data_IF_330986892313
#
_entry.id   IF_330986892313
#
_cell.length_a   1.000
_cell.length_b   1.000
_cell.length_c   1.000
_cell.angle_alpha   90.00
_cell.angle_beta   90.00
_cell.angle_gamma   90.00
#
_symmetry.space_group_name_H-M   'P 1'
#
loop_
_entity.id
_entity.type
_entity.pdbx_description
1 polymer ?
#
# COMPACT_ATOMS: atom_id res chain seq x y z
N UNK A 1 1.65 -36.58 15.68
CA UNK A 1 2.47 -35.29 15.86
C UNK A 1 2.05 -33.97 15.04
N UNK A 2 1.51 -33.42 15.40
CA UNK A 2 0.73 -32.14 14.32
C UNK A 2 2.12 -30.90 14.44
N UNK A 3 2.22 -30.97 12.99
CA UNK A 3 3.03 -30.00 12.67
C UNK A 3 2.59 -28.32 12.72
N UNK A 4 3.65 -27.60 12.78
CA UNK A 4 2.66 -26.37 13.18
C UNK A 4 3.41 -25.66 11.43
N UNK A 5 2.12 -25.11 10.94
CA UNK A 5 2.13 -24.68 9.69
C UNK A 5 2.50 -22.92 9.59
N UNK A 6 3.76 -22.13 8.94
CA UNK A 6 3.52 -21.04 9.00
C UNK A 6 2.55 -20.65 8.63
N UNK A 7 2.41 -20.66 7.44
CA UNK A 7 1.56 -19.99 6.50
C UNK A 7 0.64 -21.26 5.56
N UNK A 8 -0.20 -20.99 5.59
CA UNK A 8 -1.80 -21.78 4.42
C UNK A 8 -1.97 -20.80 3.29
N UNK A 9 -1.86 -21.71 2.06
CA UNK A 9 -2.44 -20.99 0.80
C UNK A 9 -4.03 -22.19 0.58
N UNK A 10 -5.25 -21.74 1.00
CA UNK A 10 -6.22 -22.40 0.49
C UNK A 10 -6.72 -22.07 -0.82
N UNK A 11 -6.83 -22.81 -1.40
CA UNK A 11 -7.43 -23.21 -2.56
C UNK A 11 -8.68 -21.87 -3.32
N UNK A 12 -8.31 -21.69 -4.56
CA UNK A 12 -9.73 -20.94 -5.01
C UNK A 12 -11.17 -21.34 -4.69
N UNK A 13 -11.31 -22.54 -4.92
CA UNK A 13 -12.24 -23.40 -4.94
C UNK A 13 -12.79 -23.19 -3.66
N UNK A 14 -11.98 -23.37 -2.33
CA UNK A 14 -12.33 -23.06 -1.13
C UNK A 14 -12.97 -21.81 -0.58
N UNK A 15 -11.87 -20.72 -1.31
CA UNK A 15 -12.54 -19.25 -0.91
C UNK A 15 -13.99 -18.98 -1.97
N UNK A 16 -14.30 -19.76 -2.65
CA UNK A 16 -15.60 -19.69 -3.93
C UNK A 16 -16.23 -20.16 -2.62
N UNK A 17 -16.32 -21.37 -2.03
CA UNK A 17 -17.74 -22.02 -1.05
C UNK A 17 -17.54 -20.72 0.01
N UNK A 18 -16.71 -20.15 0.85
CA UNK A 18 -16.64 -19.18 1.63
C UNK A 18 -17.17 -18.14 1.18
N UNK A 19 -17.35 -17.24 0.12
CA UNK A 19 -17.92 -16.25 -0.28
C UNK A 19 -18.97 -16.88 -0.37
N UNK A 20 -19.41 -18.08 -1.40
CA UNK A 20 -21.02 -18.16 -1.96
C UNK A 20 -21.90 -17.82 -0.45
N UNK A 21 -21.11 -19.10 0.57
CA UNK A 21 -21.88 -19.27 2.69
C UNK A 21 -22.67 -17.79 3.11
N UNK A 22 -21.09 -16.83 2.44
CA UNK A 22 -21.62 -15.46 3.86
C UNK A 22 -21.73 -14.39 2.95
N UNK A 23 -21.68 -14.61 1.40
CA UNK A 23 -22.07 -12.69 0.67
C UNK A 23 -23.05 -13.29 -0.32
N UNK A 24 -24.30 -12.45 0.08
CA UNK A 24 -25.71 -12.69 -0.98
C UNK A 24 -25.32 -12.13 -2.52
N UNK A 25 -24.56 -12.32 -2.71
CA UNK A 25 -23.82 -12.33 -3.86
C UNK A 25 -23.95 -13.44 -5.41
N UNK A 26 -24.99 -14.32 -4.71
CA UNK A 26 -25.45 -15.69 -5.87
C UNK A 26 -24.21 -16.59 -6.03
N UNK A 27 -24.72 -17.29 -7.17
CA UNK A 27 -23.92 -18.64 -7.16
C UNK A 27 -22.45 -18.13 -7.92
N UNK A 28 -21.17 -18.57 -7.42
CA UNK A 28 -20.08 -18.49 -8.00
C UNK A 28 -19.75 -19.10 -9.31
N UNK A 29 -19.27 -19.26 -10.05
CA UNK A 29 -18.86 -19.79 -11.47
C UNK A 29 -17.50 -20.48 -11.89
N UNK A 30 -16.76 -19.72 -11.56
CA UNK A 30 -15.31 -19.84 -11.57
C UNK A 30 -14.77 -19.31 -10.34
N UNK A 31 -13.24 -19.43 -9.98
CA UNK A 31 -12.80 -18.92 -8.80
C UNK A 31 -11.54 -19.12 -9.26
N UNK A 32 -10.28 -18.44 -9.06
CA UNK A 32 -9.08 -18.69 -9.60
C UNK A 32 -8.18 -17.82 -8.29
N UNK A 33 -6.83 -18.45 -8.26
CA UNK A 33 -6.00 -17.58 -7.19
C UNK A 33 -4.87 -16.96 -8.26
N UNK A 34 -5.05 -15.11 -7.98
CA UNK A 34 -3.84 -14.20 -8.68
C UNK A 34 -2.57 -14.67 -8.42
N UNK A 35 -2.55 -14.02 -6.94
CA UNK A 35 -1.19 -13.98 -6.40
C UNK A 35 -0.63 -14.20 -5.09
N UNK A 36 0.13 -14.44 -4.40
CA UNK A 36 0.62 -14.73 -3.25
C UNK A 36 1.59 -13.36 -3.07
N UNK A 37 1.39 -12.52 -2.28
CA UNK A 37 2.83 -11.05 -2.00
C UNK A 37 2.19 -11.22 -0.50
N UNK A 38 2.39 -10.14 0.26
CA UNK A 38 1.88 -10.18 1.35
C UNK A 38 0.42 -10.80 1.85
N UNK A 39 -0.30 -10.17 1.52
CA UNK A 39 -1.93 -10.89 0.98
C UNK A 39 -1.96 -12.19 0.12
N UNK A 40 -3.11 -12.71 0.14
CA UNK A 40 -3.46 -13.81 -0.85
C UNK A 40 -4.53 -13.26 -1.68
N UNK A 41 -4.58 -13.41 -2.79
CA UNK A 41 -5.56 -12.58 -3.41
C UNK A 41 -6.51 -13.69 -4.60
N UNK A 42 -7.43 -13.63 -4.66
CA UNK A 42 -8.35 -14.65 -5.53
C UNK A 42 -9.61 -13.80 -6.62
N UNK A 43 -9.38 -14.35 -7.44
CA UNK A 43 -10.98 -13.68 -8.15
C UNK A 43 -12.12 -14.01 -8.45
N UNK A 44 -13.02 -13.89 -8.53
CA UNK A 44 -14.42 -15.11 -8.40
C UNK A 44 -15.43 -14.13 -9.75
N UNK A 45 -15.60 -15.14 -10.81
CA UNK A 45 -16.73 -14.95 -11.31
C UNK A 45 -18.20 -15.38 -10.85
N UNK A 46 -19.27 -14.34 -10.93
CA UNK A 46 -20.48 -14.80 -10.90
C UNK A 46 -21.45 -15.24 -11.54
N UNK A 47 -22.10 -16.26 -11.44
CA UNK A 47 -23.31 -16.43 -12.63
C UNK A 47 -24.08 -15.20 -13.32
N UNK A 48 -24.27 -14.30 -12.49
CA UNK A 48 -24.67 -13.10 -12.83
C UNK A 48 -23.66 -11.77 -14.32
N UNK A 49 -22.55 -12.75 -14.44
CA UNK A 49 -21.29 -12.11 -15.00
C UNK A 49 -19.94 -11.19 -14.23
N UNK A 50 -21.32 -11.02 -13.46
CA UNK A 50 -20.16 -9.81 -11.55
C UNK A 50 -18.81 -10.69 -11.45
N UNK A 51 -18.00 -9.93 -11.72
CA UNK A 51 -16.52 -10.22 -11.05
C UNK A 51 -16.05 -9.59 -9.31
N UNK A 52 -16.00 -10.60 -8.57
CA UNK A 52 -15.32 -9.75 -7.11
C UNK A 52 -14.15 -10.27 -6.97
N UNK A 53 -13.32 -9.18 -6.11
CA UNK A 53 -11.74 -9.99 -6.05
C UNK A 53 -11.79 -10.28 -4.18
N UNK A 54 -11.28 -11.07 -3.76
CA UNK A 54 -11.55 -11.60 -2.40
C UNK A 54 -10.09 -11.81 -2.30
N UNK A 55 -9.48 -10.96 -0.93
CA UNK A 55 -8.36 -10.62 -0.38
C UNK A 55 -8.38 -11.44 0.61
N UNK A 56 -7.57 -12.69 0.99
CA UNK A 56 -7.01 -13.29 2.65
C UNK A 56 -6.05 -12.19 2.49
N UNK A 57 -6.55 -11.17 4.13
CA UNK A 57 -5.13 -10.71 4.68
C UNK A 57 -4.29 -11.47 5.22
N UNK A 58 -3.09 -11.07 5.41
CA UNK A 58 -1.90 -11.83 5.37
C UNK A 58 -2.02 -11.38 7.50
N UNK A 59 -1.57 -12.24 8.14
CA UNK A 59 -0.87 -12.11 9.39
C UNK A 59 0.04 -10.93 9.56
N UNK A 60 0.06 -9.83 9.94
CA UNK A 60 1.18 -8.50 10.33
C UNK A 60 2.34 -9.05 10.90
N UNK A 61 3.40 -8.74 10.86
CA UNK A 61 4.39 -8.30 11.84
C UNK A 61 3.91 -7.30 13.20
N UNK A 62 2.91 -6.68 12.50
CA UNK A 62 2.85 -5.49 13.44
C UNK A 62 1.71 -5.52 13.98
N UNK A 63 0.57 -6.55 13.96
CA UNK A 63 -0.74 -6.68 14.54
C UNK A 63 -1.69 -6.74 13.64
N UNK A 64 -2.94 -7.15 13.66
CA UNK A 64 -4.19 -7.91 13.06
C UNK A 64 -4.56 -6.80 11.89
N UNK A 65 -4.57 -7.39 10.69
CA UNK A 65 -5.83 -6.65 9.52
C UNK A 65 -6.50 -4.98 10.17
N UNK A 66 -6.06 -4.04 9.79
CA UNK A 66 -6.87 -2.67 9.81
C UNK A 66 -8.47 -2.95 9.48
N UNK A 67 -9.01 -3.94 9.09
CA UNK A 67 -10.34 -4.65 8.25
C UNK A 67 -11.41 -2.97 8.79
N UNK A 68 -11.48 -3.05 9.59
CA UNK A 68 -12.45 -2.10 9.80
C UNK A 68 -12.66 -0.38 9.53
N UNK A 69 -11.33 -0.04 9.72
CA UNK A 69 -10.89 1.19 9.53
C UNK A 69 -10.36 1.22 7.65
N UNK A 70 -10.47 -0.04 6.71
CA UNK A 70 -10.05 0.01 5.39
C UNK A 70 -11.34 0.16 4.82
N UNK A 71 -12.46 -0.46 5.39
CA UNK A 71 -13.60 -0.45 5.11
C UNK A 71 -14.65 0.64 5.23
N UNK A 72 -14.51 1.38 6.29
CA UNK A 72 -15.36 2.58 6.29
C UNK A 72 -14.11 3.87 5.56
N UNK A 73 -13.07 3.70 5.56
CA UNK A 73 -12.09 4.44 4.70
C UNK A 73 -12.71 4.71 3.23
N UNK A 74 -12.99 3.38 2.79
CA UNK A 74 -12.93 3.24 1.41
C UNK A 74 -14.62 3.58 0.96
N UNK A 75 -15.08 3.38 2.33
CA UNK A 75 -16.58 3.82 1.43
C UNK A 75 -17.10 5.35 1.75
N UNK A 76 -16.18 6.07 3.01
CA UNK A 76 -16.25 7.41 3.08
C UNK A 76 -15.49 8.24 1.26
N UNK A 77 -14.44 7.31 0.56
CA UNK A 77 -13.79 8.29 0.07
C UNK A 77 -14.87 7.86 -1.51
N UNK A 78 -15.70 6.64 -1.39
CA UNK A 78 -16.38 6.54 -2.79
C UNK A 78 -17.90 7.72 -2.46
N UNK A 79 -18.24 7.84 -1.27
CA UNK A 79 -19.22 8.68 -1.00
C UNK A 79 -18.88 10.17 -1.46
N UNK A 80 -17.91 10.66 -1.04
CA UNK A 80 -17.13 12.03 -1.27
C UNK A 80 -16.60 11.91 -3.09
N UNK A 81 -17.00 11.07 -3.67
CA UNK A 81 -16.61 10.66 -5.02
C UNK A 81 -15.12 10.82 -5.39
N UNK A 82 -14.49 10.27 -4.46
CA UNK A 82 -12.90 9.21 -4.89
C UNK A 82 -13.67 8.49 -6.12
N UNK A 83 -12.59 7.77 -6.79
CA UNK A 83 -12.83 6.53 -7.49
C UNK A 83 -11.45 5.81 -6.75
N UNK A 84 -12.30 4.70 -5.85
CA UNK A 84 -12.09 3.61 -5.03
C UNK A 84 -12.47 2.32 -5.51
N UNK A 85 -11.64 1.13 -5.16
CA UNK A 85 -12.39 -0.27 -5.43
C UNK A 85 -12.68 -0.10 -3.75
N UNK A 86 -14.10 -0.65 -3.67
CA UNK A 86 -15.18 -0.70 -2.57
C UNK A 86 -15.29 -2.23 -1.73
N UNK A 87 -15.41 -2.19 -0.79
CA UNK A 87 -15.02 -3.22 0.20
C UNK A 87 -16.73 -3.41 -0.26
N UNK A 88 -17.01 -4.80 -0.23
CA UNK A 88 -18.93 -5.50 -0.38
C UNK A 88 -18.68 -6.52 1.00
N UNK A 89 -19.80 -5.55 1.62
CA UNK A 89 -19.80 -6.26 3.34
C UNK A 89 -20.62 -7.79 2.75
N UNK A 90 -20.68 -8.62 3.87
CA UNK A 90 -20.76 -10.09 3.86
C UNK A 90 -22.67 -9.78 4.11
N UNK A 91 -23.23 -10.81 3.60
CA UNK A 91 -25.25 -10.98 3.96
C UNK A 91 -25.33 -10.59 5.26
N UNK A 92 -24.47 -10.80 6.27
CA UNK A 92 -25.66 -10.30 7.77
C UNK A 92 -24.66 -8.55 8.01
N UNK A 93 -23.96 -8.15 6.87
CA UNK A 93 -23.35 -6.73 7.39
C UNK A 93 -21.83 -6.35 7.67
N UNK A 94 -21.08 -7.53 7.86
CA UNK A 94 -20.35 -7.55 8.31
C UNK A 94 -18.93 -7.21 7.36
N UNK A 95 -17.76 -6.76 7.34
CA UNK A 95 -16.54 -5.90 6.81
C UNK A 95 -15.51 -7.59 6.40
N UNK A 96 -15.55 -8.25 6.85
CA UNK A 96 -14.93 -9.44 6.59
C UNK A 96 -15.36 -10.60 7.52
N UNK A 97 -15.00 -11.93 6.68
CA UNK A 97 -15.04 -12.85 7.58
C UNK A 97 -14.24 -13.77 8.28
N UNK A 98 -13.93 -14.11 9.27
CA UNK A 98 -12.88 -14.80 10.11
C UNK A 98 -12.30 -16.26 9.21
N UNK A 99 -11.43 -16.84 8.41
CA UNK A 99 -10.78 -18.14 7.75
C UNK A 99 -10.32 -19.13 8.78
N UNK A 100 -10.72 -19.94 9.40
CA UNK A 100 -9.68 -21.03 10.01
C UNK A 100 -9.10 -21.50 9.43
N UNK A 101 -7.80 -21.27 10.08
CA UNK A 101 -6.74 -21.57 9.84
C UNK A 101 -5.52 -22.06 10.37
N UNK A 102 -4.35 -23.33 9.89
CA UNK A 102 -3.94 -24.15 10.66
C UNK A 102 -2.99 -22.97 11.72
N UNK A 103 -2.14 -22.09 10.76
CA UNK A 103 -1.55 -20.92 11.68
C UNK A 103 -2.41 -19.89 12.81
N UNK A 104 -3.81 -19.97 12.51
CA UNK A 104 -4.77 -18.92 13.21
C UNK A 104 -5.44 -18.93 12.12
N UNK A 105 -6.78 -17.92 12.28
CA UNK A 105 -7.67 -17.08 12.14
C UNK A 105 -7.28 -16.52 10.96
N UNK A 106 -7.36 -15.82 9.72
CA UNK A 106 -7.42 -14.31 8.92
C UNK A 106 -8.74 -14.06 8.52
N UNK A 107 -8.64 -12.92 8.73
CA UNK A 107 -9.50 -11.55 7.59
C UNK A 107 -9.72 -12.19 6.04
N UNK A 108 -10.75 -12.75 5.73
CA UNK A 108 -10.96 -12.32 4.23
C UNK A 108 -12.28 -11.14 4.16
N UNK A 109 -11.52 -10.53 3.13
CA UNK A 109 -12.41 -9.20 2.73
C UNK A 109 -13.12 -9.43 1.59
N UNK A 110 -13.86 -8.96 0.92
CA UNK A 110 -14.04 -9.05 -0.95
C UNK A 110 -14.68 -7.80 -1.19
N UNK A 111 -14.35 -7.58 -2.09
CA UNK A 111 -13.60 -6.14 -2.74
C UNK A 111 -14.77 -6.06 -4.59
N UNK A 112 -14.94 -4.95 -5.16
CA UNK A 112 -15.39 -4.75 -6.87
C UNK A 112 -14.35 -5.33 -7.29
N UNK A 113 -14.57 -5.87 -8.04
CA UNK A 113 -13.51 -5.93 -9.35
C UNK A 113 -13.64 -4.59 -10.19
N UNK A 114 -12.11 -4.48 -10.25
CA UNK A 114 -12.23 -3.44 -11.35
C UNK A 114 -11.68 -3.62 -12.55
N UNK A 115 -11.80 -3.19 -13.81
CA UNK A 115 -11.38 -3.25 -15.16
C UNK A 115 -10.65 -1.92 -15.16
N UNK A 116 -8.86 -2.12 -16.06
CA UNK A 116 -8.17 -0.92 -16.13
C UNK A 116 -6.75 -1.35 -16.41
N UNK A 117 -6.04 -0.51 -16.89
CA UNK A 117 -4.53 -0.80 -16.81
C UNK A 117 -3.80 -0.34 -16.01
N UNK A 118 -2.68 -0.86 -15.31
CA UNK A 118 -1.90 -0.05 -13.98
C UNK A 118 -1.20 1.17 -14.87
N UNK A 119 -0.74 2.20 -13.98
CA UNK A 119 -0.61 3.43 -13.73
C UNK A 119 0.73 3.08 -15.22
N UNK A 120 0.79 3.73 -16.43
CA UNK A 120 1.51 4.25 -17.32
C UNK A 120 2.76 4.74 -17.18
N UNK A 121 3.33 5.26 -18.13
CA UNK A 121 4.71 5.77 -18.49
C UNK A 121 4.33 7.00 -19.22
N UNK A 122 2.84 7.46 -19.62
CA UNK A 122 2.46 8.59 -20.15
C UNK A 122 2.15 9.60 -19.52
N UNK A 123 2.74 10.92 -19.60
CA UNK A 123 2.33 12.29 -19.12
C UNK A 123 0.47 11.85 -18.57
N UNK A 124 -0.01 12.04 -19.16
CA UNK A 124 -1.79 11.71 -18.99
C UNK A 124 -1.85 10.44 -17.78
N UNK A 125 -1.01 9.50 -17.87
CA UNK A 125 -1.97 8.62 -16.83
C UNK A 125 -1.07 9.03 -15.52
N UNK A 126 0.02 9.69 -15.66
CA UNK A 126 0.77 9.87 -14.41
C UNK A 126 -0.21 11.31 -13.82
N UNK A 127 -0.52 11.75 -14.43
CA UNK A 127 -1.05 13.15 -14.29
C UNK A 127 -2.58 12.28 -13.60
N UNK A 128 -3.19 11.59 -13.88
CA UNK A 128 -4.78 11.10 -13.53
C UNK A 128 -4.25 10.85 -12.60
N UNK A 129 -3.25 9.58 -12.00
CA UNK A 129 -2.54 9.00 -11.20
C UNK A 129 -2.62 10.26 -10.15
N UNK A 130 -1.53 11.08 -9.93
CA UNK A 130 -1.55 12.59 -8.96
C UNK A 130 -2.62 12.93 -8.52
N UNK A 131 -3.52 13.47 -9.40
CA UNK A 131 -4.34 14.19 -9.33
C UNK A 131 -5.95 13.05 -8.27
N UNK A 132 -5.86 12.21 -8.66
CA UNK A 132 -6.74 10.77 -7.92
C UNK A 132 -6.43 10.85 -6.80
N UNK A 133 -4.87 10.72 -6.54
CA UNK A 133 -4.20 10.77 -4.83
C UNK A 133 -4.67 11.66 -4.11
N UNK A 134 -4.83 13.04 -4.90
CA UNK A 134 -5.17 14.35 -4.32
C UNK A 134 -6.25 14.64 -3.91
N UNK A 135 -7.17 13.98 -4.58
CA UNK A 135 -8.35 13.66 -4.54
C UNK A 135 -8.72 13.13 -3.17
N UNK A 136 -7.94 12.13 -2.72
CA UNK A 136 -7.90 10.85 -2.03
C UNK A 136 -7.68 12.02 -0.74
N UNK A 137 -6.85 12.69 -0.63
CA UNK A 137 -6.33 13.24 0.64
C UNK A 137 -6.92 14.15 0.76
N UNK A 138 -7.97 15.30 -0.10
CA UNK A 138 -8.84 16.43 0.42
C UNK A 138 -10.09 15.62 0.73
N UNK A 139 -10.38 14.35 0.08
CA UNK A 139 -12.09 13.50 0.46
C UNK A 139 -11.09 13.15 2.17
N UNK A 140 -10.08 12.87 2.27
CA UNK A 140 -9.86 12.10 3.56
C UNK A 140 -10.09 13.02 4.48
N UNK A 141 -10.15 14.20 4.35
CA UNK A 141 -9.82 15.19 5.68
C UNK A 141 -11.32 15.61 6.48
N UNK A 142 -12.57 15.16 5.75
CA UNK A 142 -13.96 14.80 6.55
C UNK A 142 -14.07 13.78 6.49
N UNK A 143 -12.96 12.70 7.03
CA UNK A 143 -12.99 11.17 7.49
C UNK A 143 -13.30 11.30 8.75
N UNK A 144 -14.40 10.83 9.50
CA UNK A 144 -15.20 10.69 10.84
C UNK A 144 -15.23 8.93 11.37
N UNK A 145 -15.10 8.15 10.36
CA UNK A 145 -15.33 6.91 10.11
C UNK A 145 -14.57 6.37 12.04
N UNK A 146 -14.67 4.68 11.62
CA UNK A 146 -13.55 4.39 13.00
C UNK A 146 -11.93 4.44 12.69
N UNK A 147 -11.32 4.48 13.97
CA UNK A 147 -10.03 5.28 13.80
C UNK A 147 -9.27 3.95 13.38
N UNK A 148 -7.87 4.52 12.85
CA UNK A 148 -6.95 3.34 12.11
C UNK A 148 -6.30 2.61 13.60
N UNK A 149 -5.91 1.34 13.57
CA UNK A 149 -5.17 0.80 14.86
C UNK A 149 -4.04 1.23 13.97
N UNK A 150 -3.32 1.78 13.46
CA UNK A 150 -1.96 2.94 13.70
C UNK A 150 -1.88 3.64 13.05
N UNK A 151 -1.12 4.61 12.98
CA UNK A 151 -0.54 5.95 12.57
C UNK A 151 0.88 5.66 11.42
N UNK A 152 1.08 6.38 10.30
CA UNK A 152 2.10 6.14 9.74
C UNK A 152 2.85 7.26 9.75
N UNK A 153 3.31 7.02 11.21
CA UNK A 153 4.39 7.96 11.69
C UNK A 153 5.73 7.32 11.64
N UNK A 154 7.03 7.91 12.22
CA UNK A 154 8.28 7.57 12.07
C UNK A 154 8.35 5.84 13.32
N UNK A 155 7.64 6.09 14.18
CA UNK A 155 7.47 4.75 15.15
C UNK A 155 6.91 3.85 14.21
N UNK A 156 6.12 4.12 13.33
CA UNK A 156 5.12 2.22 12.96
C UNK A 156 6.26 2.30 11.78
N UNK A 157 6.45 3.51 10.85
CA UNK A 157 7.48 3.36 8.92
C UNK A 157 8.92 3.23 9.33
N UNK A 158 9.86 3.75 10.71
CA UNK A 158 11.12 3.25 10.73
C UNK A 158 11.58 2.45 12.09
N UNK A 159 10.97 2.85 13.17
CA UNK A 159 11.52 2.50 14.66
C UNK A 159 11.40 0.80 15.14
N UNK A 160 10.10 0.67 14.39
CA UNK A 160 9.38 -0.78 14.54
C UNK A 160 10.27 -1.16 13.55
N UNK A 161 10.18 -1.37 11.93
CA UNK A 161 10.97 -1.90 10.77
C UNK A 161 12.76 -2.16 11.71
N UNK A 162 13.18 -1.38 12.63
CA UNK A 162 14.51 -1.13 12.62
C UNK A 162 14.60 -2.18 13.80
N UNK A 163 13.90 -2.73 14.72
CA UNK A 163 13.98 -3.48 15.74
C UNK A 163 13.66 -4.85 14.74
N UNK A 164 13.29 -5.39 14.24
CA UNK A 164 13.16 -6.32 13.33
C UNK A 164 14.60 -6.76 12.57
N UNK A 165 15.19 -5.60 11.85
CA UNK A 165 16.03 -5.93 11.00
C UNK A 165 17.65 -6.11 12.23
N UNK A 166 17.76 -6.13 13.21
CA UNK A 166 18.83 -6.45 14.21
C UNK A 166 20.14 -5.59 13.62
N UNK A 167 20.45 -5.15 12.98
CA UNK A 167 22.09 -4.63 12.39
C UNK A 167 22.22 -3.72 12.78
N UNK A 168 23.64 -3.12 13.52
CA UNK A 168 24.02 -1.90 13.64
C UNK A 168 24.07 -0.83 12.73
N UNK A 169 24.74 -1.47 11.35
CA UNK A 169 24.43 0.08 9.88
C UNK A 169 23.03 0.25 9.89
N UNK A 170 21.79 -0.27 9.83
CA UNK A 170 20.59 0.26 9.53
C UNK A 170 20.07 0.93 10.92
N UNK A 171 20.73 0.75 12.14
CA UNK A 171 19.70 1.30 13.41
C UNK A 171 20.71 2.50 13.57
N UNK A 172 22.11 2.60 12.85
CA UNK A 172 22.77 4.17 12.69
C UNK A 172 21.79 4.73 11.59
N UNK A 173 21.46 4.40 10.98
CA UNK A 173 21.05 5.24 9.69
C UNK A 173 19.87 5.50 9.97
N UNK A 174 19.61 4.87 10.36
CA UNK A 174 18.19 4.72 10.62
C UNK A 174 17.30 6.02 12.24
N UNK A 175 18.32 5.77 12.89
CA UNK A 175 18.19 7.20 13.35
C UNK A 175 18.68 8.14 13.36
N UNK A 176 19.67 8.31 12.73
CA UNK A 176 19.95 9.60 12.37
C UNK A 176 19.05 10.07 11.02
N UNK A 177 18.31 9.22 10.44
CA UNK A 177 16.98 10.11 9.44
C UNK A 177 16.05 10.09 10.17
N UNK A 178 15.69 9.86 11.31
CA UNK A 178 14.71 9.64 12.55
C UNK A 178 14.89 11.89 13.17
N UNK A 179 15.72 11.36 13.10
CA UNK A 179 16.59 12.89 13.97
C UNK A 179 16.19 14.00 12.95
N UNK A 180 16.87 13.88 11.73
CA UNK A 180 16.59 14.64 10.46
C UNK A 180 15.45 14.88 10.56
N UNK A 181 14.18 13.97 10.42
CA UNK A 181 13.11 14.19 10.16
C UNK A 181 11.93 14.87 11.03
N UNK A 182 12.29 14.75 12.83
CA UNK A 182 11.79 15.19 13.63
C UNK A 182 12.79 16.65 13.77
N UNK A 183 13.69 17.14 13.31
CA UNK A 183 14.39 18.03 13.32
C UNK A 183 13.21 19.32 12.10
N UNK A 184 12.90 18.70 11.20
CA UNK A 184 11.89 20.04 10.14
C UNK A 184 10.76 20.32 10.60
N UNK A 185 10.18 20.20 11.62
CA UNK A 185 9.32 20.76 13.06
C UNK A 185 7.68 20.28 12.00
N UNK A 186 6.90 20.87 11.81
CA UNK A 186 5.41 20.38 11.74
C UNK A 186 4.78 19.87 10.52
N UNK A 187 5.15 18.80 9.69
CA UNK A 187 4.73 17.95 8.27
C UNK A 187 3.17 18.06 8.68
N UNK A 188 2.77 18.44 7.48
CA UNK A 188 1.20 17.80 6.87
C UNK A 188 0.90 16.35 7.36
N UNK A 189 -0.11 16.33 7.74
CA UNK A 189 -0.88 15.05 7.69
C UNK A 189 -1.88 14.92 6.87
N UNK A 190 -2.34 13.70 6.58
CA UNK A 190 -3.52 13.31 5.75
C UNK A 190 -3.71 11.73 5.93
N UNK A 191 -5.08 11.56 5.25
CA UNK A 191 -5.14 9.95 5.56
C UNK A 191 -4.83 9.19 4.18
N UNK A 192 -3.60 8.55 4.44
CA UNK A 192 -2.84 8.26 3.60
C UNK A 192 -3.52 6.56 2.40
N UNK A 193 -3.38 6.40 1.49
CA UNK A 193 -3.61 5.15 1.10
C UNK A 193 -2.39 4.26 1.94
N UNK A 194 -1.20 4.60 1.92
CA UNK A 194 0.18 3.98 2.63
C UNK A 194 1.25 3.13 1.93
N UNK A 195 0.49 2.78 0.49
CA UNK A 195 1.22 2.17 -0.73
C UNK A 195 0.98 2.71 -2.01
N UNK A 196 0.63 4.13 -2.27
CA UNK A 196 0.55 4.60 -3.03
C UNK A 196 1.22 4.73 -4.61
N UNK A 197 1.32 3.86 -5.15
CA UNK A 197 2.55 3.10 -6.62
C UNK A 197 1.69 2.88 -7.61
N UNK A 198 2.03 3.55 -8.99
CA UNK A 198 1.25 2.47 -10.23
C UNK A 198 0.79 1.57 -10.34
N UNK A 199 1.13 0.71 -9.52
CA UNK A 199 0.62 -1.03 -9.41
C UNK A 199 -0.51 -0.72 -8.59
N UNK A 200 -1.00 0.18 -7.81
CA UNK A 200 -2.05 -0.51 -6.41
C UNK A 200 -3.35 0.67 -7.69
N UNK A 201 -3.13 1.16 -8.68
CA UNK A 201 -4.13 1.92 -8.90
C UNK A 201 -4.47 1.46 -10.81
N UNK A 202 -5.20 1.58 -10.97
CA UNK A 202 -6.11 1.38 -12.54
C UNK A 202 -6.24 2.86 -13.19
N UNK A 203 -5.48 2.93 -14.27
CA UNK A 203 -6.23 4.07 -15.43
C UNK A 203 -7.41 3.66 -16.22
N UNK A 204 -8.69 4.14 -16.02
CA UNK A 204 -9.84 3.79 -16.81
C UNK A 204 -10.07 5.09 -17.06
N UNK A 205 -10.87 5.28 -18.73
CA UNK A 205 -11.52 6.11 -19.06
C UNK A 205 -13.07 6.11 -18.71
N UNK A 206 -13.40 7.56 -18.07
CA UNK A 206 -14.57 7.99 -17.61
C UNK A 206 -15.54 8.64 -19.02
N UNK A 207 -16.92 8.37 -18.83
CA UNK A 207 -17.64 8.88 -20.14
C UNK A 207 -18.15 10.15 -20.84
N UNK A 208 -16.70 10.53 -20.24
CA UNK A 208 -16.25 11.85 -21.22
C UNK A 208 -15.38 11.09 -21.97
N UNK A 209 -14.12 10.23 -22.07
CA UNK A 209 -13.01 10.04 -22.39
C UNK A 209 -11.90 10.10 -21.99
N UNK A 210 -12.16 10.88 -20.47
CA UNK A 210 -10.99 11.24 -19.81
C UNK A 210 -10.35 10.49 -18.69
N UNK A 211 -8.88 10.55 -18.70
CA UNK A 211 -8.50 9.45 -17.95
C UNK A 211 -8.69 9.53 -16.20
N UNK A 212 -8.45 8.81 -15.63
CA UNK A 212 -8.77 8.72 -14.32
C UNK A 212 -8.74 7.27 -13.48
N UNK A 213 -7.78 7.82 -12.08
CA UNK A 213 -7.28 6.82 -11.57
C UNK A 213 -7.83 6.51 -10.23
N UNK A 214 -8.40 5.04 -10.44
CA UNK A 214 -9.20 4.17 -9.28
C UNK A 214 -8.11 3.00 -8.55
N UNK A 215 -8.11 3.33 -7.41
CA UNK A 215 -7.05 2.74 -6.72
C UNK A 215 -7.83 1.84 -5.50
N UNK A 216 -6.64 0.55 -5.36
CA UNK A 216 -7.30 -0.40 -4.84
C UNK A 216 -5.89 -0.57 -3.42
N UNK A 217 -6.42 -1.75 -2.91
CA UNK A 217 -5.01 -2.39 -2.17
C UNK A 217 -4.42 -1.32 -0.79
N UNK A 218 -5.56 -0.98 0.05
CA UNK A 218 -5.56 0.01 1.14
C UNK A 218 -5.34 -0.44 2.29
N UNK A 219 -4.37 -1.91 2.25
CA UNK A 219 -4.41 -2.77 3.48
C UNK A 219 -3.79 -1.80 4.22
N UNK A 220 -2.56 -0.94 4.01
CA UNK A 220 -1.47 -0.05 4.59
C UNK A 220 -2.06 1.41 4.84
N UNK A 221 -3.69 2.06 4.58
CA UNK A 221 -3.94 2.81 4.88
C UNK A 221 -4.12 3.37 6.37
N UNK A 222 -3.89 4.80 6.39
CA UNK A 222 -4.07 5.36 7.93
C UNK A 222 -3.57 6.47 7.47
N UNK A 223 -4.03 7.40 8.94
CA UNK A 223 -3.34 8.71 9.48
C UNK A 223 -2.11 8.91 9.07
N UNK A 224 -1.50 9.59 8.56
CA UNK A 224 -0.13 9.72 8.49
C UNK A 224 0.94 11.17 7.51
N UNK A 225 2.20 10.99 7.33
CA UNK A 225 2.66 12.38 7.03
C UNK A 225 2.06 12.87 5.18
N UNK A 226 1.88 13.38 4.94
CA UNK A 226 1.74 13.56 3.20
C UNK A 226 2.82 13.69 2.86
N UNK A 227 3.92 13.99 3.06
CA UNK A 227 5.57 13.50 2.19
C UNK A 227 6.01 12.14 2.31
N UNK A 228 5.58 11.04 3.69
CA UNK A 228 5.73 10.08 3.13
C UNK A 228 4.94 9.16 2.38
N UNK A 229 3.52 9.57 2.16
CA UNK A 229 2.64 9.32 0.95
C UNK A 229 3.11 9.96 -0.04
N UNK A 230 3.40 11.14 -0.54
CA UNK A 230 4.41 10.99 -2.01
C UNK A 230 5.43 10.74 -2.22
N UNK A 231 6.25 10.31 -1.52
CA UNK A 231 7.40 9.59 -1.38
C UNK A 231 7.26 8.16 -1.99
N UNK A 232 6.52 7.59 -1.43
CA UNK A 232 5.96 6.14 -2.14
C UNK A 232 6.45 6.32 -4.01
N UNK A 233 5.71 7.35 -4.53
CA UNK A 233 5.51 7.06 -5.96
C UNK A 233 7.30 7.35 -6.36
N UNK A 234 7.83 8.13 -6.27
CA UNK A 234 9.39 8.22 -6.66
C UNK A 234 10.38 7.22 -6.03
N UNK A 235 9.93 6.52 -4.80
CA UNK A 235 10.45 5.06 -4.21
C UNK A 235 10.47 4.46 -5.31
N UNK A 236 9.26 3.79 -6.02
CA UNK A 236 9.24 3.04 -6.76
C UNK A 236 9.85 3.20 -7.68
N UNK A 237 9.87 4.30 -8.50
CA UNK A 237 10.81 4.59 -9.46
C UNK A 237 12.29 4.30 -9.84
N UNK A 238 12.58 4.51 -8.53
CA UNK A 238 14.00 4.01 -8.30
C UNK A 238 14.87 2.70 -8.08
N UNK A 239 16.10 2.50 -9.05
CA UNK A 239 16.03 1.06 -8.83
C UNK A 239 17.12 0.20 -7.83
N UNK A 240 16.57 -1.13 -7.40
CA UNK A 240 17.05 -1.37 -5.96
C UNK A 240 18.77 -1.79 -6.08
N UNK A 241 19.12 -0.88 -6.94
CA UNK A 241 20.95 -1.16 -7.21
C UNK A 241 21.74 -0.42 -5.92
N UNK A 242 23.07 -0.14 -5.62
CA UNK A 242 23.85 0.36 -4.57
C UNK A 242 23.73 2.14 -4.73
N UNK A 243 23.69 2.39 -6.08
CA UNK A 243 23.55 3.58 -6.04
C UNK A 243 22.47 4.07 -6.07
N UNK A 244 21.31 3.54 -6.28
CA UNK A 244 19.75 3.86 -6.08
C UNK A 244 19.20 5.21 -6.56
N UNK A 245 20.51 5.63 -7.60
CA UNK A 245 19.70 7.16 -8.25
C UNK A 245 19.01 7.07 -9.35
N UNK A 246 17.98 7.88 -8.99
CA UNK A 246 16.67 7.80 -10.14
C UNK A 246 17.40 8.30 -11.58
N UNK A 247 16.99 7.25 -12.66
CA UNK A 247 17.37 8.11 -14.17
C UNK A 247 16.38 8.87 -14.74
N UNK A 248 16.86 10.07 -15.76
CA UNK A 248 16.34 11.10 -16.06
C UNK A 248 15.01 10.84 -16.43
N UNK A 249 14.60 9.81 -17.02
CA UNK A 249 13.12 9.35 -17.33
C UNK A 249 12.39 9.65 -15.62
N UNK A 250 12.31 8.53 -15.01
CA UNK A 250 12.00 8.82 -13.58
C UNK A 250 11.89 10.09 -12.63
N UNK A 251 13.32 10.87 -13.12
CA UNK A 251 12.94 12.43 -12.69
C UNK A 251 11.96 13.03 -13.63
N UNK A 252 12.09 12.50 -14.66
CA UNK A 252 10.82 13.29 -15.62
C UNK A 252 9.29 12.82 -14.66
N UNK A 253 9.23 11.46 -15.15
CA UNK A 253 7.99 11.16 -14.51
C UNK A 253 7.72 11.91 -13.34
N UNK A 254 8.46 11.38 -12.21
CA UNK A 254 8.05 12.51 -11.05
C UNK A 254 7.94 13.70 -10.87
N UNK A 255 8.52 14.72 -11.63
CA UNK A 255 8.15 16.11 -12.18
C UNK A 255 6.75 16.20 -12.38
N UNK A 256 6.52 14.99 -13.56
CA UNK A 256 4.94 15.32 -13.81
C UNK A 256 4.00 14.93 -13.05
N UNK A 257 4.43 13.92 -11.83
CA UNK A 257 3.65 13.78 -11.05
C UNK A 257 3.71 14.60 -9.91
N UNK A 258 4.37 15.35 -9.34
CA UNK A 258 4.56 16.08 -8.32
C UNK A 258 3.38 17.74 -8.89
N UNK A 259 4.06 18.11 -9.96
CA UNK A 259 3.19 19.29 -10.74
C UNK A 259 1.39 18.88 -11.07
N UNK A 260 1.74 17.67 -11.22
CA UNK A 260 0.01 17.91 -11.06
C UNK A 260 -0.86 17.45 -9.88
N UNK A 261 -0.12 16.86 -8.89
CA UNK A 261 -0.09 16.53 -7.29
C UNK A 261 -0.67 18.40 -6.64
N UNK A 262 0.22 19.02 -7.06
CA UNK A 262 0.30 20.99 -6.30
C UNK A 262 -1.24 21.63 -7.42
N UNK A 263 -1.13 21.15 -8.36
CA UNK A 263 -2.03 21.73 -8.82
C UNK A 263 -3.39 21.56 -8.59
N UNK A 264 -3.84 20.30 -7.80
CA UNK A 264 -5.00 20.14 -7.38
C UNK A 264 -5.43 20.26 -5.63
N UNK A 265 -3.37 20.14 -5.34
CA UNK A 265 -3.70 19.84 -3.42
C UNK A 265 -2.24 20.83 -3.31
N UNK A 266 -2.28 21.93 -2.62
CA UNK A 266 -0.83 22.76 -2.47
C UNK A 266 -0.61 21.55 -1.18
N UNK A 267 1.20 22.09 -1.48
CA UNK A 267 2.41 20.68 -0.68
C UNK A 267 3.33 22.36 0.09
N UNK A 268 3.25 22.38 1.18
CA UNK A 268 4.11 22.80 1.47
C UNK A 268 5.72 22.89 1.81
N UNK A 269 6.42 23.64 1.36
CA UNK A 269 8.16 23.30 1.20
C UNK A 269 8.26 22.65 1.87
N UNK A 270 8.49 22.40 3.60
CA UNK A 270 8.76 21.75 4.36
C UNK A 270 8.07 20.37 4.14
N UNK A 271 7.38 19.57 3.56
CA UNK A 271 6.75 18.51 3.13
C UNK A 271 7.77 18.00 1.73
N UNK A 272 7.45 19.14 0.71
CA UNK A 272 8.35 18.81 -0.60
C UNK A 272 10.00 18.17 -0.20
N UNK A 273 10.54 19.11 1.06
CA UNK A 273 12.08 18.83 1.21
C UNK A 273 12.29 17.66 1.85
N UNK A 274 10.88 17.09 2.78
CA UNK A 274 10.75 15.71 2.90
C UNK A 274 10.75 14.67 2.64
N UNK A 275 10.08 14.72 1.27
CA UNK A 275 9.98 13.87 0.27
C UNK A 275 10.99 12.41 0.24
N UNK A 276 12.44 13.08 0.50
CA UNK A 276 13.73 12.43 -0.51
C UNK A 276 14.08 11.28 0.48
N UNK A 277 13.95 12.12 2.06
CA UNK A 277 14.00 11.20 3.38
C UNK A 277 13.00 9.89 3.41
N UNK A 278 11.34 10.90 3.30
CA UNK A 278 10.73 9.38 3.82
C UNK A 278 10.66 8.84 2.48
N UNK A 279 11.16 8.53 1.17
CA UNK A 279 12.24 7.57 0.16
C UNK A 279 12.95 6.77 1.10
N UNK A 280 13.75 7.31 2.00
CA UNK A 280 14.39 5.84 3.28
C UNK A 280 14.11 5.65 3.68
N UNK A 281 12.23 6.27 4.29
CA UNK A 281 11.53 5.43 4.99
C UNK A 281 10.98 4.39 4.93
N UNK A 282 10.37 4.89 3.77
CA UNK A 282 9.58 3.34 2.81
C UNK A 282 10.38 2.57 2.56
N UNK A 283 11.70 2.72 2.28
CA UNK A 283 12.91 1.54 2.37
C UNK A 283 12.93 0.60 3.62
N UNK A 284 13.01 1.50 4.69
CA UNK A 284 13.12 0.77 5.85
C UNK A 284 12.06 -0.12 6.17
N UNK A 285 10.43 0.81 6.11
CA UNK A 285 9.68 0.12 6.31
C UNK A 285 9.55 -1.65 5.44
N UNK A 286 9.51 -1.06 4.23
CA UNK A 286 10.19 -2.28 3.24
C UNK A 286 11.06 -3.73 3.42
N UNK A 287 11.79 -3.17 4.32
CA UNK A 287 12.98 -3.96 4.65
C UNK A 287 12.55 -5.00 6.23
N UNK A 288 11.88 -4.07 6.92
CA UNK A 288 11.32 -4.87 8.10
C UNK A 288 10.14 -5.74 7.72
N UNK A 289 8.96 -5.25 6.82
CA UNK A 289 8.44 -6.23 6.55
C UNK A 289 8.39 -7.54 5.91
N UNK A 290 10.07 -7.47 5.28
CA UNK A 290 10.58 -8.97 4.83
C UNK A 290 10.98 -9.34 5.75
N UNK A 291 11.71 -8.83 7.08
CA UNK A 291 12.20 -9.37 8.27
C UNK A 291 11.42 -10.42 8.70
N UNK A 292 10.24 -9.71 9.24
CA UNK A 292 8.92 -10.12 10.06
C UNK A 292 9.07 -11.37 9.54
N UNK A 293 8.54 -11.55 8.38
CA UNK A 293 8.15 -13.09 7.22
C UNK A 293 9.05 -14.17 7.30
N UNK A 294 10.44 -13.61 7.53
CA UNK A 294 11.21 -14.77 7.94
C UNK A 294 10.88 -16.13 7.95
N UNK A 295 10.43 -16.29 8.96
CA UNK A 295 9.36 -17.22 9.10
C UNK A 295 8.43 -17.83 8.22
N UNK A 296 8.13 -17.45 7.21
CA UNK A 296 6.95 -17.78 6.21
C UNK A 296 7.94 -17.69 5.21
N UNK A 297 8.68 -16.95 4.71
CA UNK A 297 9.67 -16.86 3.10
C UNK A 297 10.92 -17.45 3.37
N UNK A 298 11.08 -18.04 4.54
CA UNK A 298 12.74 -18.09 4.64
C UNK A 298 13.52 -17.12 4.61
N UNK A 299 15.08 -17.77 5.06
CA UNK A 299 16.31 -16.47 5.31
C UNK A 299 16.91 -16.13 4.30
N UNK A 300 16.55 -16.55 3.01
CA UNK A 300 17.13 -16.31 1.75
C UNK A 300 15.70 -14.94 1.27
N UNK A 301 14.75 -14.90 1.42
CA UNK A 301 14.26 -13.74 1.39
C UNK A 301 14.49 -12.46 1.34
N UNK A 302 15.72 -12.27 2.20
CA UNK A 302 16.82 -10.89 2.55
C UNK A 302 18.09 -10.88 2.68
N UNK A 303 19.00 -11.75 1.64
CA UNK A 303 20.17 -12.26 1.84
C UNK A 303 20.92 -11.45 2.27
N UNK A 304 21.74 -11.52 3.00
CA UNK A 304 23.34 -10.90 3.28
C UNK A 304 23.87 -9.76 2.18
N UNK A 305 24.09 -10.43 0.81
CA UNK A 305 24.49 -9.05 -0.34
C UNK A 305 23.38 -8.30 -0.62
N UNK A 306 21.96 -8.52 -0.54
CA UNK A 306 21.17 -7.71 -0.59
C UNK A 306 20.90 -6.56 0.56
N UNK A 307 21.09 -7.07 1.64
CA UNK A 307 21.13 -6.42 2.94
C UNK A 307 22.31 -5.37 2.80
N UNK A 308 23.32 -5.60 1.97
CA UNK A 308 24.44 -4.65 2.20
C UNK A 308 24.88 -4.07 0.96
N UNK A 309 23.59 -4.23 -0.20
CA UNK A 309 23.47 -3.17 -1.42
C UNK A 309 22.16 -2.28 -1.27
N UNK A 310 21.50 -2.48 0.29
CA UNK A 310 20.44 -1.49 0.73
C UNK A 310 21.24 -0.62 1.55
N UNK A 311 22.14 -1.02 2.37
CA UNK A 311 22.82 0.30 3.29
C UNK A 311 23.64 1.00 2.61
N UNK A 312 24.38 0.83 1.08
CA UNK A 312 25.00 1.70 0.27
C UNK A 312 23.81 2.04 -0.24
N UNK A 313 22.35 1.80 -1.14
CA UNK A 313 21.74 2.55 -1.24
C UNK A 313 20.82 3.50 -0.33
N UNK A 314 20.84 3.41 1.18
CA UNK A 314 20.26 4.28 1.92
C UNK A 314 21.62 5.28 2.18
N UNK A 315 22.69 4.70 2.11
CA UNK A 315 23.63 6.20 2.48
C UNK A 315 23.29 7.11 1.51
N UNK A 316 23.27 6.76 -0.35
CA UNK A 316 23.39 7.12 -1.54
C UNK A 316 21.85 8.39 -1.03
N UNK A 317 21.01 7.98 -1.11
CA UNK A 317 19.70 8.75 -0.05
C UNK A 317 19.91 9.60 0.33
N UNK A 318 20.96 9.89 1.56
CA UNK A 318 20.82 11.03 2.41
C UNK A 318 21.27 12.15 1.97
N UNK A 319 21.99 12.45 0.63
CA UNK A 319 21.97 13.26 -0.58
C UNK A 319 21.10 13.51 -1.46
N UNK A 320 20.17 13.17 -1.53
CA UNK A 320 19.22 12.35 -3.11
C UNK A 320 18.36 13.86 -2.90
N UNK A 321 18.50 14.58 -3.84
CA UNK A 321 17.40 15.44 -4.23
C UNK A 321 16.61 15.29 -5.18
N UNK A 322 15.48 15.73 -4.61
CA UNK A 322 14.46 15.05 -5.61
C UNK A 322 13.82 16.84 -6.55
N UNK A 323 14.11 16.49 -8.54
CA UNK A 323 13.64 17.54 -8.86
C UNK A 323 12.40 17.73 -8.87
N UNK A 324 11.98 19.21 -8.49
CA UNK A 324 10.63 20.42 -8.50
C UNK A 324 9.93 20.91 -9.71
#
# INVERSE_FOLDING_TARGET
>A
MQFEIAQSTPTAASIAVLVQEHYALGKVVESEFLRRSFNQVYRLSLASGQRVVARLCAERPRGEPNVLFESAALDHWAQVGCAVARCLPTADGQVAIQVPLPEGPRALMLFEHLEGEFTGESAEDIQAFAQGLASLHIGGESYQGPPSAYCLDLDYLLLRPLEGLLRPQFEMLGHRLHDEISALGDLSRVLCHGDAHGSNNFIVLDAQGQRKAVFFDFDEAGPGFLAYELAVYPWSLCPRTPDGVPSEKAKTQWRNFISAYRDSNPVADVDLFAIARFMAVRQFWLLGEYAGRIPVWGSQAIPTDYLRRQVAMLRNWETLELPL
#
